data_IF_539631552496
#
_entry.id   IF_539631552496
#
_cell.length_a   1.000
_cell.length_b   1.000
_cell.length_c   1.000
_cell.angle_alpha   90.00
_cell.angle_beta   90.00
_cell.angle_gamma   90.00
#
_symmetry.space_group_name_H-M   'P 1'
#
loop_
_entity.id
_entity.type
_entity.pdbx_description
1 polymer ?
2 non-polymer ?
3 water ?
#
# COMPACT_ATOMS: atom_id res chain seq x y z
N UNK A 1 0.46 -21.58 3.85
CA UNK A 1 -0.51 -20.54 3.41
C UNK A 1 -0.49 -20.39 1.90
N UNK A 2 -1.58 -19.84 1.35
CA UNK A 2 -1.65 -19.59 -0.09
C UNK A 2 -2.14 -18.18 -0.39
N UNK A 3 -1.50 -17.57 -1.38
CA UNK A 3 -1.85 -16.23 -1.83
C UNK A 3 -2.56 -16.46 -3.16
N UNK A 4 -3.73 -15.85 -3.30
CA UNK A 4 -4.53 -15.98 -4.50
C UNK A 4 -5.55 -14.86 -4.54
N UNK A 5 -6.44 -14.91 -5.52
CA UNK A 5 -7.46 -13.89 -5.63
C UNK A 5 -8.49 -14.08 -4.51
N UNK A 6 -8.93 -12.96 -3.96
CA UNK A 6 -9.89 -12.90 -2.85
C UNK A 6 -11.30 -13.34 -3.26
N UNK A 7 -11.85 -14.32 -2.54
CA UNK A 7 -13.21 -14.81 -2.81
C UNK A 7 -14.15 -13.67 -2.40
N UNK A 8 -14.53 -12.84 -3.37
CA UNK A 8 -15.39 -11.69 -3.10
C UNK A 8 -16.81 -12.02 -2.67
N UNK A 9 -17.12 -13.30 -2.54
CA UNK A 9 -18.45 -13.73 -2.13
C UNK A 9 -18.43 -14.44 -0.77
N UNK A 10 -17.23 -14.60 -0.23
CA UNK A 10 -17.04 -15.24 1.07
C UNK A 10 -17.27 -14.18 2.16
N UNK A 11 -18.38 -14.31 2.93
CA UNK A 11 -18.70 -13.35 4.00
C UNK A 11 -17.68 -13.36 5.12
N UNK A 12 -17.09 -14.53 5.37
CA UNK A 12 -16.11 -14.68 6.43
C UNK A 12 -14.79 -13.99 6.08
N UNK A 13 -14.34 -14.13 4.83
CA UNK A 13 -13.10 -13.48 4.41
C UNK A 13 -13.26 -11.98 4.59
N UNK A 14 -14.43 -11.46 4.20
CA UNK A 14 -14.73 -10.04 4.33
C UNK A 14 -14.73 -9.59 5.79
N UNK A 15 -15.34 -10.36 6.68
CA UNK A 15 -15.34 -10.00 8.10
C UNK A 15 -13.90 -9.99 8.59
N UNK A 16 -13.14 -11.02 8.23
CA UNK A 16 -11.75 -11.12 8.63
C UNK A 16 -10.95 -9.90 8.17
N UNK A 17 -11.26 -9.41 6.97
CA UNK A 17 -10.58 -8.24 6.42
C UNK A 17 -10.97 -7.01 7.22
N UNK A 18 -12.26 -6.88 7.52
CA UNK A 18 -12.77 -5.75 8.29
C UNK A 18 -12.08 -5.69 9.65
N UNK A 19 -11.91 -6.86 10.28
CA UNK A 19 -11.27 -6.94 11.59
C UNK A 19 -9.80 -6.54 11.50
N UNK A 20 -9.14 -7.00 10.44
CA UNK A 20 -7.74 -6.71 10.21
C UNK A 20 -7.49 -5.21 10.00
N UNK A 21 -8.39 -4.55 9.28
CA UNK A 21 -8.27 -3.11 9.03
C UNK A 21 -8.54 -2.29 10.30
N UNK A 22 -9.53 -2.72 11.08
CA UNK A 22 -9.89 -2.05 12.32
C UNK A 22 -8.83 -2.18 13.41
N UNK A 23 -8.09 -3.29 13.41
CA UNK A 23 -7.04 -3.52 14.40
C UNK A 23 -5.72 -2.84 14.03
N UNK A 24 -5.56 -2.54 12.74
CA UNK A 24 -4.36 -1.89 12.24
C UNK A 24 -4.56 -0.37 12.11
N UNK A 25 -5.66 0.04 11.48
CA UNK A 25 -5.97 1.46 11.32
C UNK A 25 -7.36 1.81 11.85
N UNK A 26 -7.53 1.79 13.19
CA UNK A 26 -8.83 2.10 13.79
C UNK A 26 -9.26 3.55 13.57
N UNK A 27 -8.32 4.42 13.26
CA UNK A 27 -8.64 5.83 13.02
C UNK A 27 -9.23 6.02 11.63
N UNK A 28 -9.04 5.03 10.76
CA UNK A 28 -9.54 5.11 9.40
C UNK A 28 -10.73 4.19 9.18
N UNK A 29 -10.74 3.06 9.89
CA UNK A 29 -11.81 2.08 9.78
C UNK A 29 -12.57 1.93 11.10
N UNK A 30 -13.87 2.18 11.06
CA UNK A 30 -14.69 2.08 12.27
C UNK A 30 -15.99 1.33 12.09
N UNK A 31 -17.10 2.00 12.38
CA UNK A 31 -18.44 1.40 12.27
C UNK A 31 -18.81 1.05 10.83
N UNK A 32 -18.43 1.92 9.90
CA UNK A 32 -18.71 1.72 8.48
C UNK A 32 -17.62 0.87 7.83
N UNK A 33 -16.99 0.02 8.64
CA UNK A 33 -15.91 -0.85 8.20
C UNK A 33 -16.36 -1.82 7.12
N UNK A 34 -17.54 -2.41 7.31
CA UNK A 34 -18.10 -3.36 6.36
C UNK A 34 -18.35 -2.72 5.00
N UNK A 35 -18.78 -1.46 5.00
CA UNK A 35 -19.06 -0.73 3.76
C UNK A 35 -17.77 -0.39 3.02
N UNK A 36 -16.70 -0.15 3.78
CA UNK A 36 -15.40 0.18 3.21
C UNK A 36 -14.76 -1.03 2.54
N UNK A 37 -15.02 -2.21 3.09
CA UNK A 37 -14.51 -3.46 2.55
C UNK A 37 -15.28 -3.79 1.28
N UNK A 38 -16.56 -3.43 1.25
CA UNK A 38 -17.41 -3.68 0.10
C UNK A 38 -16.94 -2.83 -1.07
N UNK A 39 -16.34 -1.68 -0.76
CA UNK A 39 -15.82 -0.78 -1.78
C UNK A 39 -14.56 -1.41 -2.36
N UNK A 40 -13.83 -2.14 -1.52
CA UNK A 40 -12.61 -2.82 -1.95
C UNK A 40 -12.97 -4.05 -2.80
N UNK A 41 -14.25 -4.43 -2.78
CA UNK A 41 -14.73 -5.58 -3.53
C UNK A 41 -15.24 -5.21 -4.92
N UNK A 42 -15.27 -3.91 -5.22
CA UNK A 42 -15.72 -3.39 -6.51
C UNK A 42 -15.02 -4.13 -7.66
N UNK A 43 -15.78 -4.57 -8.68
CA UNK A 43 -15.28 -5.30 -9.86
C UNK A 43 -14.08 -4.70 -10.60
N UNK A 44 -13.99 -3.37 -10.62
CA UNK A 44 -12.91 -2.65 -11.30
C UNK A 44 -11.56 -2.79 -10.58
N UNK A 45 -11.62 -3.02 -9.27
CA UNK A 45 -10.42 -3.15 -8.44
C UNK A 45 -9.89 -4.58 -8.41
N UNK A 46 -8.76 -4.75 -7.73
CA UNK A 46 -8.13 -6.05 -7.57
C UNK A 46 -8.06 -6.35 -6.07
N UNK A 47 -8.35 -7.60 -5.70
CA UNK A 47 -8.33 -8.00 -4.30
C UNK A 47 -7.59 -9.33 -4.16
N UNK A 48 -6.43 -9.29 -3.52
CA UNK A 48 -5.62 -10.48 -3.34
C UNK A 48 -5.48 -10.82 -1.86
N UNK A 49 -5.78 -12.06 -1.52
CA UNK A 49 -5.71 -12.52 -0.14
C UNK A 49 -4.57 -13.48 0.15
N UNK A 50 -4.10 -13.43 1.39
CA UNK A 50 -3.06 -14.32 1.87
C UNK A 50 -3.80 -15.03 3.00
N UNK A 51 -4.05 -16.32 2.82
CA UNK A 51 -4.78 -17.11 3.81
C UNK A 51 -3.98 -18.30 4.35
N UNK A 52 -4.07 -18.52 5.66
CA UNK A 52 -3.40 -19.66 6.28
C UNK A 52 -4.36 -20.28 7.29
N UNK A 53 -4.67 -21.56 7.07
CA UNK A 53 -5.62 -22.29 7.90
C UNK A 53 -6.97 -21.59 7.74
N UNK A 54 -7.52 -21.05 8.82
CA UNK A 54 -8.81 -20.35 8.72
C UNK A 54 -8.61 -18.85 8.88
N UNK A 55 -7.38 -18.39 8.71
CA UNK A 55 -7.07 -16.98 8.88
C UNK A 55 -6.64 -16.19 7.65
N UNK A 56 -7.07 -14.93 7.62
CA UNK A 56 -6.70 -14.01 6.56
C UNK A 56 -5.45 -13.36 7.14
N UNK A 57 -4.29 -13.93 6.82
CA UNK A 57 -3.02 -13.42 7.32
C UNK A 57 -2.48 -12.21 6.57
N UNK A 58 -3.16 -11.83 5.49
CA UNK A 58 -2.74 -10.68 4.71
C UNK A 58 -3.70 -10.32 3.59
N UNK A 59 -3.65 -9.07 3.14
CA UNK A 59 -4.51 -8.62 2.05
C UNK A 59 -3.90 -7.42 1.33
N UNK A 60 -4.18 -7.32 0.04
CA UNK A 60 -3.69 -6.21 -0.76
C UNK A 60 -4.69 -5.87 -1.84
N UNK A 61 -4.83 -4.57 -2.12
CA UNK A 61 -5.77 -4.12 -3.13
C UNK A 61 -5.24 -3.00 -4.00
N UNK A 62 -5.89 -2.76 -5.13
CA UNK A 62 -5.48 -1.70 -6.04
C UNK A 62 -6.68 -1.08 -6.71
N UNK A 63 -6.69 0.25 -6.79
CA UNK A 63 -7.78 1.00 -7.40
C UNK A 63 -7.31 1.64 -8.71
N UNK A 64 -8.13 1.58 -9.77
CA UNK A 64 -7.76 2.18 -11.05
C UNK A 64 -8.11 3.67 -11.01
N UNK A 65 -7.13 4.49 -10.65
CA UNK A 65 -7.31 5.93 -10.52
C UNK A 65 -7.17 6.73 -11.82
N UNK A 66 -6.37 6.22 -12.75
CA UNK A 66 -6.15 6.87 -14.05
C UNK A 66 -6.46 5.82 -15.11
N UNK A 67 -7.72 5.76 -15.53
CA UNK A 67 -8.14 4.78 -16.53
C UNK A 67 -7.81 3.40 -16.00
N UNK A 68 -7.08 2.62 -16.79
CA UNK A 68 -6.64 1.29 -16.38
C UNK A 68 -5.12 1.28 -16.37
N UNK A 69 -4.51 2.44 -16.61
CA UNK A 69 -3.06 2.56 -16.64
C UNK A 69 -2.40 2.94 -15.31
N UNK A 70 -3.10 3.72 -14.49
CA UNK A 70 -2.54 4.13 -13.22
C UNK A 70 -3.31 3.59 -12.04
N UNK A 71 -2.71 2.64 -11.33
CA UNK A 71 -3.36 2.03 -10.18
C UNK A 71 -2.74 2.45 -8.87
N UNK A 72 -3.58 2.57 -7.84
CA UNK A 72 -3.12 2.93 -6.52
C UNK A 72 -3.10 1.68 -5.64
N UNK A 73 -1.99 1.48 -4.94
CA UNK A 73 -1.87 0.34 -4.05
C UNK A 73 -2.54 0.73 -2.73
N UNK A 74 -3.76 0.25 -2.56
CA UNK A 74 -4.54 0.54 -1.36
C UNK A 74 -5.62 -0.52 -1.17
N UNK A 75 -5.58 -1.27 -0.05
CA UNK A 75 -4.58 -1.17 1.02
C UNK A 75 -3.60 -2.35 0.99
N UNK A 76 -2.76 -2.44 2.02
CA UNK A 76 -1.79 -3.53 2.17
C UNK A 76 -1.57 -3.72 3.66
N UNK A 77 -2.02 -4.87 4.16
CA UNK A 77 -1.89 -5.18 5.57
C UNK A 77 -1.61 -6.65 5.82
N UNK A 78 -0.67 -6.92 6.72
CA UNK A 78 -0.30 -8.28 7.10
C UNK A 78 -0.56 -8.40 8.60
N UNK A 79 -1.10 -9.54 9.03
CA UNK A 79 -1.39 -9.79 10.44
C UNK A 79 -0.13 -9.55 11.27
N UNK A 80 -0.30 -8.88 12.41
CA UNK A 80 0.81 -8.54 13.30
C UNK A 80 1.73 -9.69 13.69
N UNK A 81 1.17 -10.89 13.79
CA UNK A 81 1.96 -12.06 14.16
C UNK A 81 2.57 -12.75 12.94
N UNK A 82 2.41 -12.14 11.76
CA UNK A 82 2.90 -12.74 10.52
C UNK A 82 3.85 -11.87 9.70
N UNK A 83 4.25 -10.73 10.26
CA UNK A 83 5.13 -9.81 9.55
C UNK A 83 6.61 -10.22 9.48
N UNK A 84 7.33 -9.63 8.53
CA UNK A 84 8.75 -9.90 8.30
C UNK A 84 9.02 -11.35 7.91
N UNK A 85 8.05 -11.95 7.21
CA UNK A 85 8.14 -13.33 6.78
C UNK A 85 7.84 -13.43 5.26
N UNK A 86 8.00 -12.30 4.58
CA UNK A 86 7.80 -12.15 3.13
C UNK A 86 6.40 -12.13 2.55
N UNK A 87 5.37 -12.16 3.38
CA UNK A 87 4.01 -12.13 2.85
C UNK A 87 3.77 -10.82 2.09
N UNK A 88 4.25 -9.71 2.64
CA UNK A 88 4.08 -8.43 1.99
C UNK A 88 4.71 -8.41 0.61
N UNK A 89 5.95 -8.90 0.53
CA UNK A 89 6.67 -8.97 -0.74
C UNK A 89 5.91 -9.83 -1.75
N UNK A 90 5.43 -10.99 -1.32
CA UNK A 90 4.70 -11.88 -2.21
C UNK A 90 3.36 -11.29 -2.65
N UNK A 91 2.73 -10.51 -1.76
CA UNK A 91 1.46 -9.87 -2.05
C UNK A 91 1.65 -8.74 -3.06
N UNK A 92 2.66 -7.90 -2.85
CA UNK A 92 2.93 -6.80 -3.78
C UNK A 92 3.25 -7.35 -5.17
N UNK A 93 4.11 -8.38 -5.22
CA UNK A 93 4.46 -8.99 -6.50
C UNK A 93 3.24 -9.59 -7.19
N UNK A 94 2.36 -10.21 -6.41
CA UNK A 94 1.14 -10.80 -6.96
C UNK A 94 0.22 -9.71 -7.53
N UNK A 95 0.11 -8.59 -6.82
CA UNK A 95 -0.72 -7.46 -7.26
C UNK A 95 -0.22 -6.89 -8.58
N UNK A 96 1.09 -6.77 -8.71
CA UNK A 96 1.72 -6.23 -9.91
C UNK A 96 1.37 -7.01 -11.18
N UNK A 97 1.30 -8.34 -11.07
CA UNK A 97 0.95 -9.16 -12.23
C UNK A 97 -0.54 -9.04 -12.55
N UNK A 98 -1.35 -8.84 -11.51
CA UNK A 98 -2.79 -8.68 -11.64
C UNK A 98 -3.08 -7.39 -12.39
N UNK A 99 -2.39 -6.33 -11.98
CA UNK A 99 -2.52 -5.01 -12.58
C UNK A 99 -2.04 -5.00 -14.03
N UNK A 100 -0.86 -5.57 -14.26
CA UNK A 100 -0.28 -5.64 -15.60
C UNK A 100 -1.23 -6.31 -16.58
N UNK A 101 -1.84 -7.41 -16.17
CA UNK A 101 -2.76 -8.14 -17.03
C UNK A 101 -4.00 -7.33 -17.39
N UNK A 102 -4.38 -6.40 -16.52
CA UNK A 102 -5.55 -5.55 -16.76
C UNK A 102 -5.18 -4.30 -17.54
N UNK A 103 -3.94 -4.23 -18.00
CA UNK A 103 -3.49 -3.08 -18.77
C UNK A 103 -2.78 -2.00 -17.98
N UNK A 104 -2.51 -2.24 -16.70
CA UNK A 104 -1.83 -1.26 -15.88
C UNK A 104 -0.37 -1.08 -16.24
N UNK A 105 0.12 0.15 -16.13
CA UNK A 105 1.51 0.49 -16.44
C UNK A 105 2.26 0.87 -15.17
N UNK A 106 1.55 1.50 -14.23
CA UNK A 106 2.18 1.93 -12.99
C UNK A 106 1.27 1.83 -11.78
N UNK A 107 1.91 1.57 -10.65
CA UNK A 107 1.23 1.45 -9.37
C UNK A 107 1.87 2.46 -8.45
N UNK A 108 1.06 3.28 -7.80
CA UNK A 108 1.58 4.27 -6.88
C UNK A 108 0.89 4.11 -5.54
N UNK A 109 1.40 4.83 -4.55
CA UNK A 109 0.86 4.76 -3.20
C UNK A 109 1.34 5.99 -2.44
N UNK A 110 0.72 6.23 -1.29
CA UNK A 110 1.11 7.34 -0.45
C UNK A 110 1.29 6.80 0.95
N UNK A 111 2.46 7.04 1.53
CA UNK A 111 2.73 6.57 2.87
C UNK A 111 3.19 7.75 3.73
N UNK A 112 2.37 8.12 4.70
CA UNK A 112 2.64 9.25 5.60
C UNK A 112 3.66 8.97 6.69
N UNK A 113 4.38 10.02 7.09
CA UNK A 113 5.37 9.93 8.16
C UNK A 113 4.82 10.71 9.37
N UNK A 114 3.99 10.03 10.15
CA UNK A 114 3.33 10.62 11.32
C UNK A 114 4.07 10.48 12.66
N UNK A 115 4.93 9.48 12.76
CA UNK A 115 5.66 9.23 13.99
C UNK A 115 7.12 9.62 13.95
N UNK A 116 7.49 10.49 13.01
CA UNK A 116 8.89 10.90 12.84
C UNK A 116 9.74 9.64 12.61
N UNK A 117 9.29 8.78 11.70
CA UNK A 117 9.99 7.54 11.40
C UNK A 117 10.91 7.60 10.21
N UNK A 118 10.99 8.78 9.61
CA UNK A 118 11.80 9.04 8.43
C UNK A 118 12.45 10.41 8.60
N UNK A 119 13.59 10.63 7.95
CA UNK A 119 14.28 11.91 8.02
C UNK A 119 13.59 12.98 7.18
N UNK A 120 12.48 12.62 6.55
CA UNK A 120 11.74 13.57 5.73
C UNK A 120 10.76 14.38 6.56
N UNK A 121 10.60 14.01 7.82
CA UNK A 121 9.71 14.74 8.71
C UNK A 121 10.57 15.63 9.61
N UNK A 122 9.91 16.54 10.32
CA UNK A 122 10.59 17.46 11.22
C UNK A 122 11.72 18.16 10.49
N UNK A 123 11.37 18.69 9.33
CA UNK A 123 12.29 19.43 8.48
C UNK A 123 11.45 20.19 7.46
N UNK A 124 11.90 21.38 7.08
CA UNK A 124 11.19 22.19 6.11
C UNK A 124 11.43 21.50 4.78
N UNK A 125 10.42 20.79 4.28
CA UNK A 125 10.55 20.06 3.02
C UNK A 125 10.58 20.92 1.77
N UNK A 126 10.42 22.23 1.91
CA UNK A 126 10.49 23.10 0.75
C UNK A 126 11.95 23.53 0.57
N UNK A 127 12.78 23.22 1.57
CA UNK A 127 14.20 23.52 1.54
C UNK A 127 14.94 22.27 1.09
N UNK A 128 15.59 22.34 -0.07
CA UNK A 128 16.35 21.20 -0.62
C UNK A 128 15.45 19.97 -0.68
N UNK A 129 14.22 20.20 -1.13
CA UNK A 129 13.20 19.18 -1.25
C UNK A 129 13.73 17.85 -1.77
N UNK A 130 14.23 17.86 -3.00
CA UNK A 130 14.71 16.65 -3.63
C UNK A 130 16.07 16.13 -3.19
N UNK A 131 16.87 16.99 -2.56
CA UNK A 131 18.17 16.55 -2.06
C UNK A 131 17.89 15.71 -0.81
N UNK A 132 16.85 16.11 -0.07
CA UNK A 132 16.42 15.43 1.14
C UNK A 132 15.78 14.09 0.82
N UNK A 133 14.89 14.08 -0.17
CA UNK A 133 14.22 12.86 -0.61
C UNK A 133 15.28 11.81 -0.97
N UNK A 134 16.35 12.27 -1.61
CA UNK A 134 17.44 11.41 -2.05
C UNK A 134 18.27 10.85 -0.90
N UNK A 135 18.46 11.65 0.14
CA UNK A 135 19.26 11.24 1.28
C UNK A 135 18.44 10.71 2.46
N UNK A 136 17.20 10.30 2.18
CA UNK A 136 16.30 9.79 3.21
C UNK A 136 16.89 8.63 4.03
N UNK A 137 16.52 8.56 5.30
CA UNK A 137 16.97 7.51 6.20
C UNK A 137 15.80 7.05 7.05
N UNK A 138 15.75 5.74 7.32
CA UNK A 138 14.68 5.17 8.12
C UNK A 138 15.05 5.20 9.60
N UNK A 139 14.24 5.91 10.38
CA UNK A 139 14.49 6.05 11.81
C UNK A 139 13.64 5.11 12.67
N UNK A 140 12.40 4.87 12.27
CA UNK A 140 11.50 4.02 13.05
C UNK A 140 10.77 2.92 12.28
N UNK A 141 11.51 2.16 11.47
CA UNK A 141 10.94 1.06 10.71
C UNK A 141 9.71 1.49 9.90
N UNK A 142 9.84 2.62 9.20
CA UNK A 142 8.76 3.15 8.37
C UNK A 142 8.64 2.30 7.10
N UNK A 143 7.41 1.90 6.72
CA UNK A 143 7.16 1.08 5.53
C UNK A 143 7.69 1.58 4.17
N UNK A 144 8.10 2.85 4.08
CA UNK A 144 8.62 3.38 2.82
C UNK A 144 9.81 2.56 2.31
N UNK A 145 10.65 2.08 3.23
CA UNK A 145 11.83 1.29 2.86
C UNK A 145 11.43 -0.07 2.30
N UNK A 146 10.27 -0.56 2.74
CA UNK A 146 9.74 -1.83 2.29
C UNK A 146 9.48 -1.73 0.79
N UNK A 147 8.68 -0.73 0.41
CA UNK A 147 8.35 -0.51 -0.99
C UNK A 147 9.60 -0.21 -1.80
N UNK A 148 10.56 0.47 -1.17
CA UNK A 148 11.82 0.81 -1.81
C UNK A 148 12.58 -0.46 -2.19
N UNK A 149 12.57 -1.44 -1.29
CA UNK A 149 13.24 -2.71 -1.53
C UNK A 149 12.50 -3.54 -2.58
N UNK A 150 11.27 -3.12 -2.90
CA UNK A 150 10.47 -3.81 -3.91
C UNK A 150 10.51 -3.08 -5.25
N UNK A 151 11.34 -2.04 -5.34
CA UNK A 151 11.47 -1.32 -6.59
C UNK A 151 10.71 -0.03 -6.77
N UNK A 152 9.99 0.40 -5.73
CA UNK A 152 9.23 1.65 -5.80
C UNK A 152 10.15 2.81 -5.46
N UNK A 153 9.98 3.94 -6.14
CA UNK A 153 10.81 5.11 -5.89
C UNK A 153 9.96 6.28 -5.41
N UNK A 154 10.56 7.13 -4.57
CA UNK A 154 9.84 8.31 -4.08
C UNK A 154 9.84 9.28 -5.25
N UNK A 155 8.65 9.57 -5.75
CA UNK A 155 8.46 10.45 -6.89
C UNK A 155 7.84 11.78 -6.52
N UNK A 156 7.58 11.97 -5.24
CA UNK A 156 6.99 13.21 -4.79
C UNK A 156 6.73 13.22 -3.31
N UNK A 157 6.57 14.42 -2.76
CA UNK A 157 6.29 14.58 -1.34
C UNK A 157 5.29 15.70 -1.15
N UNK A 158 4.42 15.55 -0.16
CA UNK A 158 3.45 16.58 0.14
C UNK A 158 3.86 17.18 1.48
N UNK A 159 4.54 18.34 1.44
CA UNK A 159 5.02 19.04 2.64
C UNK A 159 3.90 19.56 3.55
N UNK A 160 4.02 19.27 4.84
CA UNK A 160 3.06 19.70 5.86
C UNK A 160 1.63 19.18 5.72
N UNK A 161 1.48 18.02 5.08
CA UNK A 161 0.16 17.42 4.86
C UNK A 161 -0.66 17.10 6.10
N UNK A 162 -0.03 16.46 7.09
CA UNK A 162 -0.70 16.09 8.33
C UNK A 162 -0.31 17.02 9.47
N UNK A 163 0.10 18.23 9.12
CA UNK A 163 0.54 19.18 10.12
C UNK A 163 1.98 19.54 9.81
N UNK A 164 2.55 20.45 10.58
CA UNK A 164 3.92 20.89 10.37
C UNK A 164 4.97 19.79 10.39
N UNK A 165 5.67 19.67 9.27
CA UNK A 165 6.75 18.71 9.11
C UNK A 165 6.34 17.24 9.16
N UNK A 166 5.08 16.95 8.84
CA UNK A 166 4.56 15.58 8.81
C UNK A 166 4.04 15.37 7.39
N UNK A 167 4.96 15.11 6.44
CA UNK A 167 4.60 14.91 5.04
C UNK A 167 4.01 13.56 4.65
N UNK A 168 3.54 13.53 3.41
CA UNK A 168 3.01 12.32 2.81
C UNK A 168 4.06 12.04 1.75
N UNK A 169 4.56 10.81 1.72
CA UNK A 169 5.57 10.43 0.76
C UNK A 169 4.92 9.67 -0.39
N UNK A 170 5.02 10.23 -1.58
CA UNK A 170 4.44 9.61 -2.76
C UNK A 170 5.45 8.70 -3.44
N UNK A 171 5.08 7.43 -3.60
CA UNK A 171 5.94 6.44 -4.24
C UNK A 171 5.25 5.76 -5.41
N UNK A 172 6.02 5.40 -6.43
CA UNK A 172 5.49 4.76 -7.63
C UNK A 172 6.46 3.79 -8.28
N UNK A 173 5.94 3.00 -9.21
CA UNK A 173 6.73 2.02 -9.94
C UNK A 173 6.06 1.62 -11.24
N UNK A 174 6.85 1.55 -12.31
CA UNK A 174 6.34 1.14 -13.61
C UNK A 174 6.60 -0.36 -13.65
N UNK A 175 5.50 -1.11 -13.64
CA UNK A 175 5.54 -2.57 -13.61
C UNK A 175 5.81 -3.31 -14.92
N UNK A 176 5.67 -2.63 -16.05
CA UNK A 176 5.92 -3.29 -17.33
C UNK A 176 7.11 -2.67 -18.05
N UNK A 177 7.75 -3.43 -18.95
CA UNK A 177 8.91 -2.96 -19.72
C UNK A 177 8.56 -1.73 -20.55
N UNK A 178 9.40 -0.71 -20.45
CA UNK A 178 9.21 0.53 -21.19
C UNK A 178 9.37 0.25 -22.68
N UNK A 179 8.48 0.83 -23.52
CA UNK A 179 8.54 0.62 -24.97
C UNK A 179 9.71 1.38 -25.59
N UNK A 180 10.78 1.58 -24.81
CA UNK A 180 11.96 2.32 -25.25
C UNK A 180 11.69 3.83 -25.30
N UNK A 181 12.64 4.61 -25.84
CA UNK A 181 12.48 6.06 -25.96
C UNK A 181 11.84 6.42 -27.30
X LIG B 1 10.34 -0.90 7.68
X LIG B 1 11.50 -1.25 7.13
X LIG B 1 11.78 -2.33 6.42
X LIG B 1 10.68 -3.13 6.29
X LIG B 1 9.43 -2.90 6.80
X LIG B 1 9.26 -1.70 7.54
X LIG B 1 8.10 -1.35 8.10
X LIG B 1 8.57 -3.94 6.46
X LIG B 1 9.32 -4.75 5.77
X LIG B 1 10.61 -4.32 5.63
X LIG B 1 11.71 -4.96 4.92
X LIG B 1 12.03 -6.34 5.47
X LIG B 1 12.98 -6.21 6.54
X LIG B 1 12.67 -7.10 4.32
X LIG B 1 14.02 -6.62 4.13
X LIG B 1 15.23 -7.66 3.82
X LIG B 1 15.26 -8.53 5.03
X LIG B 1 16.43 -6.80 3.67
X LIG B 1 14.81 -8.35 2.58
X LIG B 1 11.81 -6.60 3.15
X LIG B 1 11.46 -5.27 3.55
X LIG B 1 10.55 -7.43 2.87
X LIG B 1 9.81 -7.61 4.07
X LIG B 1 8.46 -8.49 4.15
X LIG B 1 8.76 -9.70 4.94
X LIG B 1 7.91 -8.62 2.79
X LIG B 1 7.51 -7.50 5.02
X LIG B 1 6.06 -7.83 5.59
X LIG B 1 6.10 -7.68 7.05
X LIG B 1 5.59 -9.09 4.99
X LIG B 1 5.16 -6.64 4.98
X LIG B 1 4.31 -4.51 5.64
X LIG B 1 5.52 -5.26 5.14
X LIG B 1 4.65 -3.03 5.91
X LIG B 1 3.16 -4.60 4.60
X LIG B 1 3.88 -5.21 6.94
X LIG B 1 4.91 -5.14 7.95
X LIG B 1 2.55 -4.66 7.41
X LIG B 1 1.50 -5.14 6.97
X LIG B 1 2.59 -3.67 8.29
X LIG B 1 1.43 -3.06 8.91
X LIG B 1 0.61 -2.25 7.91
X LIG B 1 1.37 -1.09 7.30
X LIG B 1 2.09 -0.37 8.01
X LIG B 1 1.21 -0.90 5.97
X LIG B 1 1.55 0.33 5.30
X LIG B 1 1.17 0.32 3.84
X LIG B 1 0.72 1.98 3.30
X LIG B 1 -0.95 1.67 2.70
X LIG B 1 -1.93 1.78 3.46
X LIG B 1 -1.14 1.28 1.25
#
# INVERSE_FOLDING_TARGET
MIISEFDRNNPVLKDQLSDLLRLTWPEEYGDSSAEEVEEMMNPERIAVAAVDQDELVGFIGAIPQYGITGWELHPLVVESSRRKNQIGTRLVNYLEKEVASRGGITIYLGTDDLDHGTTLSQTDLYEHTFDKVASIQNLREHPYEFYEKLGYKIVGVLPNANGWDKPDIWMAKTIIPRPDS
ACO N1A C2A N3A C4A C5A C6A N6A N7A C8A N9A C1B C2B O2B C3B O3B P3B O7A O8A O9A C4B O4B C5B O5B P1A O1A O2A O3A P2A O4A O5A O6A CBP CCP CDP CEP CAP OAP C9P O9P N8P C7P C6P C5P O5P N4P C3P C2P S1P C O CH3
#
